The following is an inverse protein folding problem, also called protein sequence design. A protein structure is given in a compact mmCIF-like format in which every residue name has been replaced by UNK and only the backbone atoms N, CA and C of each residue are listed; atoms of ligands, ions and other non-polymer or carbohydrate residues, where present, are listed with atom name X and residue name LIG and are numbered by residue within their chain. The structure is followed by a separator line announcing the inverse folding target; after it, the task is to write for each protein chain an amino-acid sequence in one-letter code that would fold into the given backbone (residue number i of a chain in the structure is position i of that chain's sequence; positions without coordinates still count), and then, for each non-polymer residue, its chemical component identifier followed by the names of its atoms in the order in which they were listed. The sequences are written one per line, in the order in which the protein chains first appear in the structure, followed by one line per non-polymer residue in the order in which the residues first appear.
data_IF_936007751836
#
_entry.id   IF_936007751836
#
_cell.length_a   1.000
_cell.length_b   1.000
_cell.length_c   1.000
_cell.angle_alpha   90.00
_cell.angle_beta   90.00
_cell.angle_gamma   90.00
#
_symmetry.space_group_name_H-M   'P 1'
#
loop_
_entity.id
_entity.type
_entity.pdbx_description
1 polymer ?
#
# COMPACT_ATOMS: atom_id res chain seq x y z
N UNK A 1 29.46 -8.96 -1.70
CA UNK A 1 28.90 -8.05 -1.48
C UNK A 1 29.33 -6.47 -1.13
N UNK A 2 30.61 -6.70 0.21
CA UNK A 2 31.56 -5.89 0.77
C UNK A 2 32.37 -5.34 -0.73
N UNK A 3 33.09 -6.39 -0.90
CA UNK A 3 33.62 -6.03 -2.49
C UNK A 3 32.78 -5.23 -4.04
N UNK A 4 31.48 -5.74 -3.49
CA UNK A 4 31.07 -4.74 -4.98
C UNK A 4 30.91 -3.21 -4.47
N UNK A 5 30.82 -2.58 -2.90
CA UNK A 5 30.71 -1.51 -3.00
C UNK A 5 31.82 -0.85 -2.33
N UNK A 6 33.02 -1.03 -2.73
CA UNK A 6 34.74 -0.90 -2.93
C UNK A 6 35.32 -1.22 -1.33
N UNK A 7 35.07 -1.92 -0.42
CA UNK A 7 35.30 -2.28 0.62
C UNK A 7 36.92 -2.99 0.43
N UNK A 8 37.70 -2.79 0.53
CA UNK A 8 38.88 -3.50 0.34
C UNK A 8 39.34 -4.26 1.25
N UNK A 9 39.16 -5.02 2.50
CA UNK A 9 38.55 -5.31 2.70
C UNK A 9 37.04 -6.07 3.87
N UNK A 10 37.30 -7.27 4.23
CA UNK A 10 35.80 -7.75 5.31
C UNK A 10 35.60 -6.88 6.16
N UNK A 11 34.64 -6.45 6.30
CA UNK A 11 34.21 -5.60 8.01
C UNK A 11 32.60 -6.16 8.36
N UNK A 12 33.13 -6.17 9.83
CA UNK A 12 31.63 -6.47 10.50
C UNK A 12 30.98 -5.61 10.58
N UNK A 13 31.23 -4.58 10.41
CA UNK A 13 30.28 -3.29 11.14
C UNK A 13 29.83 -2.97 9.60
N UNK A 14 28.70 -2.01 9.18
CA UNK A 14 27.92 -1.71 8.20
C UNK A 14 28.89 -0.53 8.20
N UNK A 15 29.26 -0.35 6.52
CA UNK A 15 29.66 1.29 5.89
C UNK A 15 28.67 2.62 6.69
N UNK A 16 27.40 2.12 6.89
CA UNK A 16 26.66 3.18 7.10
C UNK A 16 25.25 2.34 8.17
N UNK A 17 24.44 3.75 8.51
CA UNK A 17 23.44 3.33 9.84
C UNK A 17 22.54 3.03 8.60
N UNK A 18 21.59 1.78 9.22
CA UNK A 18 20.60 1.77 8.64
C UNK A 18 19.65 2.10 7.85
N UNK A 19 19.36 3.77 8.80
CA UNK A 19 18.31 4.78 8.62
C UNK A 19 18.70 5.26 7.48
N UNK A 20 19.90 5.48 6.89
CA UNK A 20 20.54 5.44 5.37
C UNK A 20 19.66 5.27 4.61
N UNK A 21 19.29 4.24 4.22
CA UNK A 21 18.40 3.74 3.32
C UNK A 21 17.04 4.37 3.35
N UNK A 22 16.05 4.58 4.49
CA UNK A 22 15.37 5.24 4.62
C UNK A 22 15.37 6.52 4.52
N UNK A 23 16.60 7.54 4.67
CA UNK A 23 17.05 8.94 4.23
C UNK A 23 16.98 8.85 2.47
N UNK A 24 17.31 7.99 2.05
CA UNK A 24 17.55 7.78 0.71
C UNK A 24 15.91 7.68 0.00
N UNK A 25 15.48 6.97 0.52
CA UNK A 25 14.49 6.87 0.16
C UNK A 25 13.11 7.58 -0.34
N UNK A 26 13.83 8.26 0.82
CA UNK A 26 12.52 10.38 1.20
C UNK A 26 13.31 10.88 -0.18
N UNK A 27 14.42 10.84 -0.11
CA UNK A 27 15.07 11.85 -0.80
C UNK A 27 14.58 11.60 -2.38
N UNK A 28 14.46 10.38 -2.98
CA UNK A 28 14.43 9.94 -3.94
C UNK A 28 13.07 10.30 -4.51
N UNK A 29 12.32 11.15 -4.75
CA UNK A 29 11.60 10.95 -5.79
C UNK A 29 10.73 10.33 -6.62
N UNK A 30 9.24 10.20 -7.16
CA UNK A 30 8.55 9.77 -8.23
C UNK A 30 9.69 10.27 -9.80
N UNK A 31 10.02 10.96 -10.00
CA UNK A 31 10.42 11.59 -11.32
C UNK A 31 12.13 10.66 -11.60
N UNK A 32 12.72 10.66 -10.13
CA UNK A 32 14.12 9.66 -10.35
C UNK A 32 14.35 8.48 -10.52
N UNK A 33 13.02 7.69 -10.15
CA UNK A 33 12.23 6.87 -9.94
C UNK A 33 12.16 6.48 -11.35
N UNK A 34 11.55 7.14 -11.91
CA UNK A 34 10.95 6.94 -13.54
C UNK A 34 12.17 6.92 -14.89
N UNK A 35 12.95 8.06 -14.17
CA UNK A 35 14.44 8.56 -14.99
C UNK A 35 15.29 6.91 -14.55
N UNK A 36 15.02 6.19 -13.58
CA UNK A 36 15.95 5.13 -13.26
C UNK A 36 15.77 3.91 -13.82
N UNK A 37 14.17 3.78 -14.00
CA UNK A 37 13.56 2.42 -14.61
C UNK A 37 13.90 2.65 -16.32
N UNK A 38 13.64 3.97 -16.35
CA UNK A 38 13.58 4.38 -18.42
C UNK A 38 15.58 3.97 -18.52
N UNK A 39 16.14 4.59 -18.56
CA UNK A 39 17.82 3.84 -18.37
C UNK A 39 17.93 2.51 -17.92
N UNK A 40 17.51 1.84 -17.44
CA UNK A 40 17.58 0.55 -16.97
C UNK A 40 16.29 -0.63 -18.23
N UNK A 41 15.56 0.40 -18.91
CA UNK A 41 14.47 -0.22 -19.87
C UNK A 41 15.29 0.07 -20.85
N UNK A 42 16.26 0.79 -21.51
CA UNK A 42 16.78 1.79 -22.69
C UNK A 42 17.87 0.45 -23.18
N UNK A 43 18.98 0.39 -21.72
CA UNK A 43 19.81 -0.55 -21.77
C UNK A 43 19.52 -2.13 -21.92
N UNK A 44 18.48 -2.49 -21.68
CA UNK A 44 17.82 -4.08 -21.67
C UNK A 44 17.61 -4.11 -22.91
N UNK A 45 16.53 -2.94 -23.73
CA UNK A 45 16.29 -3.14 -24.86
C UNK A 45 17.52 -3.14 -25.85
N UNK A 46 18.41 -2.12 -25.99
CA UNK A 46 19.63 -2.16 -26.36
C UNK A 46 20.53 -3.26 -26.89
N UNK A 47 20.53 -4.31 -25.60
CA UNK A 47 21.30 -5.00 -25.32
C UNK A 47 20.40 -6.21 -25.85
N UNK A 48 19.66 -6.37 -26.43
CA UNK A 48 18.18 -7.31 -26.82
C UNK A 48 18.25 -8.19 -25.79
N UNK A 49 18.37 -8.06 -24.27
CA UNK A 49 17.83 -8.55 -22.85
C UNK A 49 16.18 -8.55 -23.05
N UNK A 50 15.58 -7.66 -22.87
CA UNK A 50 14.01 -7.59 -23.47
C UNK A 50 13.18 -6.74 -24.78
N UNK A 51 12.24 -7.67 -24.80
CA UNK A 51 12.00 -7.69 -26.05
C UNK A 51 10.58 -8.33 -26.18
N UNK A 52 10.19 -6.04 -26.41
CA UNK A 52 8.37 -6.07 -25.79
C UNK A 52 7.71 -5.83 -27.06
N UNK A 53 7.12 -7.38 -27.49
CA UNK A 53 6.43 -7.76 -28.02
C UNK A 53 4.63 -7.79 -27.41
N UNK A 54 4.50 -7.90 -26.27
CA UNK A 54 3.13 -8.22 -25.72
C UNK A 54 3.24 -7.78 -24.57
N UNK A 55 1.67 -6.93 -23.74
CA UNK A 55 1.57 -7.15 -22.42
C UNK A 55 0.87 -7.83 -21.98
N UNK A 56 1.51 -9.15 -20.64
CA UNK A 56 0.59 -9.13 -20.05
C UNK A 56 -0.27 -8.10 -18.42
N UNK A 57 -1.42 -7.82 -18.57
CA UNK A 57 -1.65 -7.55 -16.93
C UNK A 57 -2.21 -7.70 -15.66
N UNK A 58 -1.96 -7.26 -14.66
CA UNK A 58 -2.86 -8.08 -13.83
C UNK A 58 -2.56 -6.74 -12.12
N UNK A 59 -3.25 -6.57 -11.11
CA UNK A 59 -3.03 -6.20 -10.05
C UNK A 59 -3.14 -7.26 -8.81
N UNK A 60 -2.05 -6.44 -7.99
CA UNK A 60 -2.05 -7.28 -6.47
C UNK A 60 -2.26 -6.38 -5.32
N UNK A 61 -1.92 -7.09 -4.80
CA UNK A 61 -1.61 -5.68 -2.95
C UNK A 61 -0.74 -6.44 -2.58
N UNK A 62 -0.11 -5.19 -2.36
CA UNK A 62 1.24 -5.89 -1.25
C UNK A 62 1.11 -5.27 -0.02
N UNK A 63 1.36 -6.04 0.82
CA UNK A 63 0.31 -5.95 2.15
C UNK A 63 1.59 -4.55 3.21
N UNK A 64 0.98 -4.17 3.51
CA UNK A 64 1.84 -3.06 4.82
C UNK A 64 1.48 -3.87 6.10
N UNK A 65 2.71 -3.20 6.42
CA UNK A 65 2.82 -3.92 8.05
C UNK A 65 2.35 -3.14 8.95
N UNK A 66 0.93 -3.64 9.51
CA UNK A 66 0.05 -3.01 9.97
C UNK A 66 -0.76 -4.22 11.27
N UNK A 67 -1.17 -3.80 12.38
CA UNK A 67 -2.11 -4.78 13.36
C UNK A 67 -3.19 -4.75 12.29
N UNK A 68 -3.56 -6.14 12.43
CA UNK A 68 -4.86 -6.24 12.34
C UNK A 68 -5.73 -5.29 12.40
N UNK A 69 -6.99 -4.48 11.52
CA UNK A 69 -7.57 -3.46 12.52
C UNK A 69 -8.95 -4.20 12.87
N UNK A 70 -9.50 -3.72 13.98
CA UNK A 70 -9.96 -3.99 14.84
C UNK A 70 -10.82 -2.77 15.36
N UNK A 71 -12.07 -2.78 15.52
CA UNK A 71 -12.73 -1.36 15.90
C UNK A 71 -12.22 -0.67 17.43
N UNK A 72 -12.24 -1.94 18.25
CA UNK A 72 -11.87 -1.71 19.80
C UNK A 72 -9.93 -1.50 19.70
N UNK A 73 -9.17 -2.82 18.86
CA UNK A 73 -7.89 -2.05 18.70
C UNK A 73 -7.48 -0.59 18.18
N UNK A 74 -8.00 0.15 17.32
CA UNK A 74 -8.14 1.16 16.85
C UNK A 74 -8.10 2.60 17.78
N UNK A 75 -9.50 2.37 18.42
CA UNK A 75 -10.07 3.17 19.33
C UNK A 75 -8.66 3.13 20.75
N UNK A 76 -8.55 1.71 21.38
CA UNK A 76 -7.03 1.79 22.51
C UNK A 76 -5.83 2.46 21.66
N UNK A 77 -5.31 2.12 20.57
CA UNK A 77 -4.87 2.69 20.29
C UNK A 77 -4.40 4.15 19.87
N UNK A 78 -5.61 5.27 19.48
CA UNK A 78 -5.67 6.46 19.40
C UNK A 78 -5.46 6.75 21.31
N UNK A 79 -6.39 6.36 22.11
CA UNK A 79 -6.32 6.31 23.45
C UNK A 79 -5.11 6.23 23.83
N UNK A 80 -3.76 5.38 23.35
CA UNK A 80 -2.89 5.22 24.18
C UNK A 80 -2.39 6.70 23.46
N UNK A 81 -2.08 7.01 22.44
CA UNK A 81 -1.42 7.91 21.65
C UNK A 81 -1.58 9.12 22.51
N UNK A 82 -3.36 9.74 22.34
CA UNK A 82 -3.42 10.51 23.22
C UNK A 82 -2.81 10.71 24.74
N UNK A 83 -2.88 9.85 25.20
CA UNK A 83 -2.77 9.42 26.93
C UNK A 83 -1.02 10.26 26.99
N UNK A 84 0.09 9.65 26.05
CA UNK A 84 0.95 9.85 26.02
C UNK A 84 1.44 11.54 25.56
N UNK A 85 0.96 11.84 24.31
CA UNK A 85 0.91 13.55 24.14
C UNK A 85 1.04 14.28 25.56
N UNK A 86 -0.71 14.26 26.24
CA UNK A 86 -1.06 14.75 27.67
C UNK A 86 -0.01 14.68 28.28
N UNK A 87 0.90 13.56 28.26
CA UNK A 87 1.37 13.69 29.46
C UNK A 87 2.86 14.14 29.41
N UNK A 88 3.50 14.53 27.74
CA UNK A 88 4.56 15.16 27.48
C UNK A 88 4.32 16.61 27.56
N UNK A 89 3.12 16.84 27.09
CA UNK A 89 2.12 18.61 27.03
C UNK A 89 2.19 18.82 28.55
N UNK A 90 1.42 18.08 29.40
CA UNK A 90 1.07 18.40 30.36
C UNK A 90 2.19 18.54 31.80
N UNK A 91 3.17 17.85 31.88
CA UNK A 91 5.01 17.89 32.33
C UNK A 91 5.62 19.49 31.52
N UNK A 92 5.58 19.45 30.68
CA UNK A 92 6.04 21.01 29.49
C UNK A 92 5.44 22.04 30.10
N UNK A 93 4.08 21.82 30.57
CA UNK A 93 2.71 22.86 30.78
C UNK A 93 3.12 23.23 32.49
N UNK A 94 3.76 21.80 32.86
CA UNK A 94 3.76 22.27 34.77
C UNK A 94 2.63 21.87 35.63
N UNK A 95 1.47 21.00 34.97
CA UNK A 95 -0.45 20.82 35.01
C UNK A 95 -0.34 19.41 34.77
N UNK A 96 -1.16 19.19 36.33
CA UNK A 96 -1.43 17.30 36.77
C UNK A 96 -2.91 17.44 35.91
N UNK A 97 -2.86 16.03 34.68
CA UNK A 97 -4.34 15.82 33.96
C UNK A 97 -4.50 14.37 34.59
N UNK A 98 -5.79 14.59 35.16
CA UNK A 98 -6.21 12.54 35.42
C UNK A 98 -6.83 12.15 33.77
N UNK A 99 -6.16 11.69 33.09
CA UNK A 99 -6.41 10.15 32.09
C UNK A 99 -6.97 9.36 32.18
N UNK A 100 -7.45 8.81 33.52
CA UNK A 100 -7.86 7.29 33.77
C UNK A 100 -6.95 6.16 32.67
N UNK A 101 -5.79 6.58 32.63
CA UNK A 101 -5.03 5.76 31.95
C UNK A 101 -4.92 3.79 32.39
N UNK A 102 -4.49 3.60 33.50
CA UNK A 102 -4.68 2.36 34.26
C UNK A 102 -6.30 1.90 34.54
N UNK A 103 -7.10 2.35 34.58
CA UNK A 103 -8.48 1.45 34.55
C UNK A 103 -8.92 1.57 32.85
N UNK A 104 -8.75 2.29 32.22
CA UNK A 104 -8.66 2.09 30.47
C UNK A 104 -8.03 0.89 30.58
N UNK A 105 -6.72 0.87 30.52
CA UNK A 105 -5.90 -0.04 29.97
C UNK A 105 -6.65 -1.39 30.69
N UNK A 106 -6.88 -1.56 32.18
CA UNK A 106 -6.90 -3.23 32.70
C UNK A 106 -7.81 -3.64 31.91
N UNK A 107 -9.36 -2.46 31.60
CA UNK A 107 -10.56 -2.90 30.88
C UNK A 107 -10.04 -3.53 29.59
N UNK A 108 -9.39 -2.53 29.19
CA UNK A 108 -9.17 -3.36 27.50
C UNK A 108 -8.22 -4.19 27.19
N UNK A 109 -7.57 -4.67 28.17
CA UNK A 109 -6.37 -6.23 28.73
C UNK A 109 -7.53 -7.51 28.63
N UNK A 110 -8.17 -7.09 29.43
CA UNK A 110 -9.27 -7.57 30.02
C UNK A 110 -9.86 -8.47 29.09
N UNK A 111 -11.00 -7.67 28.58
CA UNK A 111 -11.40 -7.83 26.93
C UNK A 111 -10.76 -8.48 25.69
N UNK A 112 -9.41 -7.76 25.57
CA UNK A 112 -8.70 -8.53 24.50
C UNK A 112 -8.20 -9.71 24.78
N UNK A 113 -7.92 -10.67 26.13
CA UNK A 113 -7.54 -11.69 26.90
C UNK A 113 -8.76 -12.87 26.50
N UNK A 114 -10.14 -12.05 26.31
CA UNK A 114 -11.42 -13.51 26.09
C UNK A 114 -10.98 -14.30 24.78
N UNK A 115 -10.37 -14.91 24.34
CA UNK A 115 -11.16 -15.74 23.28
C UNK A 115 -12.11 -15.67 22.69
N UNK A 116 -13.02 -16.13 23.00
CA UNK A 116 -15.10 -15.91 22.47
C UNK A 116 -15.27 -14.33 23.32
N UNK A 117 -15.68 -13.66 22.00
CA UNK A 117 -16.09 -11.84 22.53
C UNK A 117 -17.51 -12.47 22.03
N UNK A 118 -18.50 -11.72 22.28
CA UNK A 118 -20.48 -11.53 22.28
C UNK A 118 -20.29 -10.07 21.66
N UNK A 119 -21.06 -10.18 20.75
CA UNK A 119 -21.59 -8.66 19.76
C UNK A 119 -21.99 -7.78 21.16
N UNK A 120 -22.46 -8.39 21.66
CA UNK A 120 -22.52 -7.45 23.15
C UNK A 120 -21.65 -6.59 24.28
N UNK A 121 -20.73 -7.65 23.95
CA UNK A 121 -19.21 -7.28 24.83
C UNK A 121 -18.20 -6.13 23.95
N UNK A 122 -18.41 -6.88 22.74
CA UNK A 122 -17.85 -5.61 21.57
C UNK A 122 -18.38 -4.75 21.77
N UNK A 123 -19.25 -4.44 21.47
CA UNK A 123 -20.48 -3.09 21.61
C UNK A 123 -19.85 -2.11 23.32
N UNK A 124 -20.25 -2.91 23.99
CA UNK A 124 -19.47 -2.30 25.26
C UNK A 124 -18.17 -1.84 25.54
N UNK A 125 -17.42 -2.34 25.01
CA UNK A 125 -16.14 -2.16 25.14
C UNK A 125 -15.63 -0.89 24.20
N UNK A 126 -16.56 -0.76 22.87
CA UNK A 126 -16.08 0.30 22.08
C UNK A 126 -17.17 1.28 22.37
N UNK A 127 -18.12 1.58 23.35
CA UNK A 127 -18.81 2.38 23.88
C UNK A 127 -17.48 3.38 24.95
N UNK A 128 -17.37 2.47 25.41
CA UNK A 128 -15.98 2.81 26.61
C UNK A 128 -14.97 3.37 26.17
N UNK A 129 -14.44 2.93 25.23
CA UNK A 129 -13.27 3.25 24.55
C UNK A 129 -13.56 4.46 23.74
N UNK A 130 -14.80 5.13 23.08
CA UNK A 130 -15.21 6.12 23.07
C UNK A 130 -15.85 6.98 23.49
N UNK A 131 -15.57 6.95 24.94
CA UNK A 131 -15.59 7.71 26.05
C UNK A 131 -14.29 8.34 26.55
N UNK A 132 -13.89 7.03 26.76
CA UNK A 132 -12.01 7.47 26.85
C UNK A 132 -11.63 8.45 25.90
N UNK A 133 -11.43 8.25 23.98
CA UNK A 133 -10.72 9.12 23.17
C UNK A 133 -11.50 10.20 23.94
N UNK A 134 -12.71 10.50 23.87
CA UNK A 134 -13.20 11.83 23.37
C UNK A 134 -12.94 12.54 24.55
N UNK A 135 -12.70 12.07 25.64
CA UNK A 135 -12.08 12.73 26.79
C UNK A 135 -10.74 13.44 26.58
N UNK A 136 -10.16 11.88 26.36
CA UNK A 136 -8.21 12.34 25.73
C UNK A 136 -8.31 13.65 24.76
N UNK A 137 -9.80 13.67 23.66
CA UNK A 137 -9.35 14.57 22.73
C UNK A 137 -9.30 16.07 23.25
N UNK A 138 -10.45 16.10 24.05
CA UNK A 138 -10.71 17.49 25.01
C UNK A 138 -9.47 17.67 25.37
N UNK A 139 -9.00 17.23 26.83
CA UNK A 139 -7.94 17.15 27.23
C UNK A 139 -6.80 17.57 26.38
N UNK A 140 -6.12 16.83 24.89
CA UNK A 140 -5.18 17.43 24.43
C UNK A 140 -5.48 18.61 23.77
N UNK A 141 -6.47 19.15 23.37
CA UNK A 141 -6.82 20.34 22.38
C UNK A 141 -7.07 21.67 23.54
N UNK A 142 -7.21 21.03 24.95
CA UNK A 142 -7.21 22.29 25.91
C UNK A 142 -5.38 22.49 25.99
N UNK A 143 -4.79 21.62 26.40
CA UNK A 143 -3.87 21.44 26.87
C UNK A 143 -2.65 22.05 25.49
N UNK A 144 -2.70 21.87 23.71
CA UNK A 144 -2.13 22.47 23.11
C UNK A 144 -2.31 23.93 23.30
N UNK A 145 -3.86 24.12 23.27
CA UNK A 145 -4.07 25.92 23.48
C UNK A 145 -3.50 26.50 24.59
N UNK A 146 -3.50 26.21 25.57
CA UNK A 146 -2.40 26.28 26.65
C UNK A 146 -1.04 26.51 26.32
N UNK A 147 -0.13 25.68 25.95
CA UNK A 147 1.03 25.45 25.60
C UNK A 147 1.58 26.57 24.29
N UNK A 148 0.33 27.02 23.77
CA UNK A 148 0.78 28.92 22.63
C UNK A 148 0.88 29.49 23.40
N UNK A 149 0.14 29.90 24.33
CA UNK A 149 0.14 30.66 25.15
C UNK A 149 1.68 30.97 26.01
N UNK A 150 2.64 29.77 26.50
CA UNK A 150 3.62 30.02 27.16
C UNK A 150 4.56 30.26 26.09
N UNK A 151 5.46 31.32 26.34
CA UNK A 151 6.67 31.89 25.12
C UNK A 151 7.54 30.86 25.89
N UNK A 152 7.90 30.70 26.94
CA UNK A 152 9.28 29.98 27.22
C UNK A 152 9.30 28.72 27.07
N UNK A 153 8.37 28.08 26.58
CA UNK A 153 8.05 26.60 25.78
C UNK A 153 8.71 26.75 24.11
N UNK A 154 8.63 28.25 23.98
CA UNK A 154 8.58 28.32 22.18
C UNK A 154 9.72 27.67 21.25
N UNK A 155 10.84 27.24 21.66
CA UNK A 155 11.89 26.63 20.67
C UNK A 155 12.00 25.00 21.21
N UNK A 156 11.40 24.63 21.83
CA UNK A 156 11.76 23.08 22.04
C UNK A 156 9.94 22.62 21.82
N UNK A 157 9.32 24.02 21.76
CA UNK A 157 7.69 23.61 21.82
C UNK A 157 7.06 24.08 20.67
N UNK A 158 7.46 24.10 19.51
CA UNK A 158 7.13 24.43 18.35
C UNK A 158 6.86 23.06 17.68
N UNK A 159 8.24 22.55 17.73
CA UNK A 159 8.22 21.16 16.80
C UNK A 159 7.47 20.28 17.59
N UNK A 160 7.24 20.52 19.11
CA UNK A 160 6.29 19.19 20.06
C UNK A 160 4.15 19.85 19.66
N UNK A 161 4.47 20.85 19.45
CA UNK A 161 3.14 21.45 19.14
C UNK A 161 2.61 21.43 17.65
N UNK A 162 3.00 21.11 16.56
CA UNK A 162 3.32 20.42 15.12
C UNK A 162 3.08 19.02 15.22
N UNK A 163 3.68 18.70 15.70
CA UNK A 163 3.41 16.91 16.04
C UNK A 163 1.93 16.99 16.62
N UNK A 164 1.80 17.47 17.61
CA UNK A 164 0.80 17.10 18.50
C UNK A 164 -0.74 17.60 17.48
N UNK A 165 -0.36 18.86 16.97
CA UNK A 165 -1.56 19.11 15.77
C UNK A 165 -2.16 18.24 15.09
N UNK A 166 -0.69 18.12 14.18
CA UNK A 166 -1.07 16.11 13.16
C UNK A 166 -1.24 15.00 13.99
N UNK A 167 -0.93 15.23 14.90
CA UNK A 167 -1.95 14.05 15.57
C UNK A 167 -3.18 14.21 16.19
N UNK A 168 -3.25 15.41 16.55
CA UNK A 168 -4.74 15.31 16.97
C UNK A 168 -6.18 15.27 16.03
N UNK A 169 -5.31 15.69 14.86
CA UNK A 169 -6.26 15.46 13.47
C UNK A 169 -6.39 14.22 13.18
N UNK A 170 -5.47 13.58 13.37
CA UNK A 170 -5.79 11.92 12.79
C UNK A 170 -6.82 11.47 13.67
N UNK A 171 -6.43 11.76 14.94
CA UNK A 171 -7.01 11.36 16.03
C UNK A 171 -8.57 11.48 15.92
N UNK A 172 -8.71 12.90 16.28
CA UNK A 172 -9.77 13.16 15.37
C UNK A 172 -11.16 12.71 14.07
N UNK A 173 -9.77 12.68 13.20
CA UNK A 173 -10.81 11.48 11.97
C UNK A 173 -11.17 10.29 12.47
N UNK A 174 -10.43 9.46 12.71
CA UNK A 174 -10.50 8.50 13.30
C UNK A 174 -11.81 8.07 14.31
N UNK A 175 -11.60 9.44 15.49
CA UNK A 175 -12.66 9.08 16.35
C UNK A 175 -13.44 9.03 15.53
N UNK A 176 -14.29 10.43 14.52
CA UNK A 176 -15.49 10.31 14.09
C UNK A 176 -16.09 9.47 13.19
N UNK A 177 -14.70 8.36 12.70
CA UNK A 177 -15.34 7.79 11.83
C UNK A 177 -16.28 6.38 12.50
N UNK A 178 -15.30 5.56 13.68
CA UNK A 178 -15.45 5.01 14.38
C UNK A 178 -17.10 5.05 15.10
N UNK A 179 -17.25 6.51 15.85
CA UNK A 179 -18.16 7.00 16.50
C UNK A 179 -19.55 6.78 15.37
N UNK A 180 -19.34 7.13 13.80
CA UNK A 180 -20.28 7.11 13.32
C UNK A 180 -20.88 5.73 12.92
N UNK A 181 -19.75 4.89 12.55
CA UNK A 181 -20.01 3.83 12.60
C UNK A 181 -20.69 2.77 13.90
N UNK A 182 -20.13 3.10 15.26
CA UNK A 182 -20.79 2.74 16.08
C UNK A 182 -22.22 3.21 16.31
N UNK A 183 -22.72 4.73 16.08
CA UNK A 183 -23.87 5.08 16.01
C UNK A 183 -24.81 4.56 15.10
N UNK A 184 -24.44 4.03 13.52
CA UNK A 184 -25.10 4.03 12.88
C UNK A 184 -25.18 2.52 13.27
N UNK A 185 -24.71 1.32 13.54
CA UNK A 185 -24.63 0.22 13.24
C UNK A 185 -23.94 -0.14 11.88
N UNK A 186 -23.47 0.21 11.47
CA UNK A 186 -22.61 -0.46 10.25
C UNK A 186 -20.90 -0.31 10.61
N UNK A 187 -20.73 -1.61 9.39
CA UNK A 187 -19.12 -2.15 9.84
C UNK A 187 -18.26 -1.19 8.92
N UNK A 188 -18.94 -0.26 8.12
CA UNK A 188 -18.25 0.15 6.76
C UNK A 188 -18.05 2.07 7.29
N UNK A 189 -17.17 2.54 6.66
CA UNK A 189 -17.60 4.28 6.68
C UNK A 189 -16.29 4.56 5.22
N UNK A 190 -17.22 5.43 4.37
CA UNK A 190 -15.97 6.35 3.26
C UNK A 190 -14.56 6.39 3.82
N UNK A 191 -13.63 6.71 3.06
CA UNK A 191 -11.99 6.50 3.31
C UNK A 191 -11.97 6.19 4.55
N UNK A 192 -12.30 5.00 5.02
CA UNK A 192 -11.83 4.24 6.92
C UNK A 192 -10.52 4.16 6.48
N UNK A 193 -9.93 5.08 7.51
CA UNK A 193 -8.79 4.62 8.24
C UNK A 193 -8.71 3.54 9.30
N UNK A 194 -7.87 2.85 8.88
CA UNK A 194 -7.32 1.23 9.15
C UNK A 194 -6.08 1.06 10.38
N UNK A 195 -5.34 2.25 9.87
CA UNK A 195 -4.34 2.25 10.64
C UNK A 195 -3.48 3.44 11.05
N UNK A 196 -3.63 4.18 12.56
CA UNK A 196 -3.28 5.19 13.26
C UNK A 196 -2.15 5.61 12.44
N UNK A 197 -0.92 4.83 12.15
CA UNK A 197 0.80 5.23 11.82
C UNK A 197 0.52 5.13 10.48
N UNK A 198 -0.73 4.69 9.84
CA UNK A 198 -0.72 4.76 8.11
C UNK A 198 -2.03 4.60 8.07
N UNK A 199 -2.26 6.47 8.08
CA UNK A 199 -3.72 6.76 7.62
C UNK A 199 -3.93 7.02 6.45
N UNK A 200 -2.96 6.57 5.56
CA UNK A 200 -3.17 6.71 4.07
C UNK A 200 -3.72 4.99 3.76
N UNK A 201 -3.49 4.39 4.45
CA UNK A 201 -4.00 2.64 3.64
C UNK A 201 -5.17 2.62 4.55
N UNK A 202 -5.74 2.13 3.28
CA UNK A 202 -7.71 1.59 2.89
C UNK A 202 -7.82 0.41 2.82
N UNK A 203 -9.27 -0.27 3.41
CA UNK A 203 -9.19 -1.60 3.64
C UNK A 203 -9.47 -1.49 1.53
N UNK A 204 -9.07 -2.76 1.35
CA UNK A 204 -9.26 -3.42 -0.46
C UNK A 204 -9.94 -4.68 -0.21
N UNK A 205 -10.84 -4.53 -0.51
CA UNK A 205 -11.81 -6.05 -0.65
C UNK A 205 -11.74 -6.69 -2.06
N UNK A 206 -10.99 -7.95 -1.72
CA UNK A 206 -11.29 -8.41 -2.59
C UNK A 206 -11.47 -9.74 -2.39
N UNK A 207 -12.80 -9.90 -3.34
CA UNK A 207 -13.96 -11.61 -3.55
C UNK A 207 -13.05 -12.73 -3.69
N UNK A 208 -12.08 -13.03 -3.22
CA UNK A 208 -11.20 -14.10 -2.74
C UNK A 208 -11.70 -15.12 -1.74
N UNK A 209 -12.49 -16.36 -1.75
CA UNK A 209 -12.33 -16.93 -0.54
C UNK A 209 -11.59 -17.03 0.47
N UNK A 210 -11.79 -16.10 2.01
CA UNK A 210 -10.68 -17.10 2.91
C UNK A 210 -9.76 -15.27 2.80
N UNK A 211 -9.87 -14.37 2.30
CA UNK A 211 -9.05 -13.44 2.87
C UNK A 211 -9.91 -12.13 1.88
N UNK A 212 -11.11 -11.79 2.74
CA UNK A 212 -12.09 -10.28 2.49
C UNK A 212 -11.37 -9.38 1.86
N UNK A 213 -10.59 -8.62 2.81
CA UNK A 213 -9.57 -7.64 2.92
C UNK A 213 -8.43 -7.89 3.18
N UNK A 214 -7.69 -7.14 1.95
CA UNK A 214 -6.36 -6.73 2.25
C UNK A 214 -6.07 -5.29 2.50
N UNK A 215 -4.65 -5.17 3.30
CA UNK A 215 -4.29 -4.12 3.69
C UNK A 215 -2.73 -3.63 2.92
N UNK A 216 -2.74 -2.32 2.43
CA UNK A 216 -1.88 -1.91 1.34
C UNK A 216 -1.42 -1.48 0.24
N UNK A 217 -0.47 -1.30 -0.35
CA UNK A 217 -0.83 -1.12 -2.13
C UNK A 217 -1.23 -1.60 -2.80
N UNK A 218 -2.31 -1.27 -3.11
CA UNK A 218 -3.17 -2.19 -4.73
C UNK A 218 -1.74 -1.38 -6.01
N UNK A 219 -1.64 -2.39 -6.84
CA UNK A 219 -0.60 -1.97 -7.81
C UNK A 219 -0.86 -2.94 -9.13
N UNK A 220 -1.44 -2.27 -9.98
CA UNK A 220 -1.33 -2.58 -11.28
C UNK A 220 -0.07 -2.49 -11.91
N UNK A 221 -0.08 -3.55 -12.49
CA UNK A 221 1.51 -4.58 -13.08
C UNK A 221 1.40 -4.89 -14.47
N UNK A 222 2.45 -4.69 -15.48
CA UNK A 222 3.28 -5.01 -16.57
C UNK A 222 4.22 -6.02 -16.36
N UNK A 223 3.34 -7.29 -17.05
CA UNK A 223 4.27 -8.49 -17.14
C UNK A 223 5.06 -8.07 -19.21
N UNK A 224 6.03 -7.49 -18.91
CA UNK A 224 6.73 -7.81 -20.66
C UNK A 224 8.24 -8.27 -20.52
N UNK A 225 7.95 -10.00 -21.40
CA UNK A 225 9.15 -10.46 -21.67
C UNK A 225 9.55 -10.93 -20.17
N UNK A 226 9.12 -11.41 -19.65
CA UNK A 226 10.04 -11.27 -17.94
C UNK A 226 10.06 -10.60 -17.13
N UNK A 227 9.97 -9.54 -17.59
CA UNK A 227 10.05 -8.33 -16.72
C UNK A 227 9.13 -8.10 -16.26
N UNK A 228 8.76 -6.99 -14.44
CA UNK A 228 7.40 -6.67 -14.44
C UNK A 228 7.84 -5.08 -13.63
N UNK A 229 6.75 -3.92 -14.52
CA UNK A 229 6.64 -2.90 -14.65
C UNK A 229 5.44 -2.73 -13.32
N UNK A 230 5.32 -2.17 -12.34
CA UNK A 230 4.74 -1.05 -11.70
C UNK A 230 3.93 -0.09 -12.18
N UNK A 231 3.00 -0.06 -12.73
CA UNK A 231 1.68 1.03 -13.80
C UNK A 231 0.84 2.13 -13.01
N UNK A 232 0.68 1.44 -11.84
CA UNK A 232 -0.01 2.23 -10.92
C UNK A 232 -0.12 1.82 -9.87
N UNK A 233 -0.05 2.60 -8.84
CA UNK A 233 0.33 1.92 -7.22
C UNK A 233 -0.71 3.30 -6.38
N UNK A 234 -1.43 2.88 -5.71
CA UNK A 234 -2.63 3.22 -4.90
C UNK A 234 -2.75 2.48 -3.72
N UNK A 235 -2.89 3.27 -2.52
CA UNK A 235 -3.35 3.18 -1.71
C UNK A 235 -5.07 2.85 -0.97
N UNK A 236 -5.44 3.09 -1.84
CA UNK A 236 -7.18 3.27 -2.14
C UNK A 236 -7.61 2.44 -2.83
N UNK A 237 -8.31 1.78 -2.74
CA UNK A 237 -9.31 0.86 -3.65
C UNK A 237 -9.64 1.38 -4.73
N UNK A 238 -9.16 1.01 -6.49
CA UNK A 238 -9.57 0.89 -7.53
C UNK A 238 -10.31 0.07 -8.41
N UNK A 239 -10.94 0.50 -9.43
CA UNK A 239 -11.67 -0.77 -9.87
C UNK A 239 -10.06 -0.41 -11.54
N UNK A 240 -9.74 -1.66 -11.35
CA UNK A 240 -8.31 -2.26 -12.51
C UNK A 240 -8.54 -2.02 -13.72
N UNK A 241 -9.40 -2.47 -13.90
CA UNK A 241 -10.29 -1.94 -15.51
C UNK A 241 -10.38 -0.42 -15.91
N UNK A 242 -10.13 0.55 -14.86
CA UNK A 242 -10.65 1.80 -15.41
C UNK A 242 -8.94 2.17 -15.55
N UNK A 243 -8.05 1.10 -15.08
CA UNK A 243 -6.53 1.71 -15.22
C UNK A 243 -5.67 0.83 -16.29
N UNK A 244 -6.80 0.29 -17.23
CA UNK A 244 -6.10 -0.13 -18.50
C UNK A 244 -5.72 -0.02 -19.24
N UNK A 245 -6.30 1.21 -19.96
CA UNK A 245 -5.77 2.21 -20.85
C UNK A 245 -4.64 2.98 -21.05
N UNK A 246 -4.18 3.42 -19.49
CA UNK A 246 -3.13 3.90 -18.82
C UNK A 246 -1.60 2.89 -18.84
N UNK A 247 -2.24 2.31 -18.59
CA UNK A 247 -1.33 0.81 -18.40
C UNK A 247 -0.34 0.11 -20.39
N UNK A 248 -1.60 0.29 -21.04
CA UNK A 248 -0.93 0.66 -22.00
C UNK A 248 -0.34 1.40 -22.77
N UNK A 249 -0.71 2.69 -22.72
CA UNK A 249 -0.07 3.81 -22.71
C UNK A 249 0.95 4.17 -22.32
N UNK A 250 1.32 3.64 -20.86
CA UNK A 250 2.69 3.37 -20.11
C UNK A 250 3.59 2.35 -21.05
N UNK A 251 2.88 1.27 -21.59
CA UNK A 251 3.80 0.68 -22.37
C UNK A 251 3.97 1.63 -24.00
N UNK A 252 3.52 2.25 -24.04
CA UNK A 252 3.94 2.96 -25.44
C UNK A 252 5.10 3.90 -25.02
N UNK A 253 4.49 4.99 -23.68
CA UNK A 253 5.95 5.15 -23.26
C UNK A 253 7.41 4.92 -23.24
N UNK A 254 7.29 3.83 -22.76
CA UNK A 254 8.20 3.09 -22.00
C UNK A 254 9.09 2.20 -23.27
N UNK A 255 8.61 1.79 -24.09
CA UNK A 255 8.91 1.07 -25.23
C UNK A 255 9.02 2.11 -26.76
N UNK A 256 8.47 2.83 -27.01
CA UNK A 256 8.06 3.61 -28.19
C UNK A 256 6.89 3.26 -29.22
N UNK A 257 6.71 2.05 -28.38
CA UNK A 257 5.49 1.87 -29.35
C UNK A 257 4.66 0.89 -28.74
N UNK A 258 3.29 0.41 -29.14
CA UNK A 258 2.41 0.04 -28.70
C UNK A 258 2.51 -2.00 -28.90
N UNK A 259 1.96 -2.45 -27.71
CA UNK A 259 1.92 -3.87 -27.73
C UNK A 259 1.11 -4.85 -28.71
N UNK A 260 1.61 -5.61 -29.65
CA UNK A 260 1.25 -6.76 -30.56
C UNK A 260 0.39 -7.11 -29.76
N UNK A 261 -0.23 -7.24 -28.92
CA UNK A 261 -1.24 -7.94 -28.12
C UNK A 261 -1.55 -7.64 -26.76
N UNK A 262 -2.33 -7.94 -25.79
CA UNK A 262 -2.73 -7.79 -24.61
C UNK A 262 -3.18 -9.28 -24.00
N UNK A 263 -2.63 -9.47 -23.03
CA UNK A 263 -3.63 -10.45 -22.37
C UNK A 263 -3.25 -10.43 -20.87
N UNK A 264 -4.80 -10.50 -20.90
CA UNK A 264 -5.45 -9.82 -19.58
C UNK A 264 -6.82 -10.53 -18.96
N UNK A 265 -6.55 -10.16 -17.62
CA UNK A 265 -8.30 -10.93 -16.95
C UNK A 265 -9.42 -10.44 -17.70
N UNK A 266 -10.68 -11.25 -17.24
CA UNK A 266 -11.98 -10.59 -17.80
C UNK A 266 -12.42 -9.36 -17.08
N UNK A 267 -12.24 -9.31 -16.09
CA UNK A 267 -11.98 -7.83 -14.92
C UNK A 267 -11.40 -6.48 -15.70
N UNK A 268 -10.98 -6.65 -16.96
CA UNK A 268 -9.92 -5.54 -17.31
C UNK A 268 -10.87 -5.43 -19.11
N UNK A 269 -11.73 -7.01 -19.19
CA UNK A 269 -12.55 -6.57 -20.39
C UNK A 269 -13.64 -6.05 -21.08
N UNK A 270 -13.88 -4.61 -20.39
CA UNK A 270 -14.86 -3.82 -20.37
C UNK A 270 -15.09 -3.46 -22.24
N UNK A 271 -16.15 -2.89 -22.68
CA UNK A 271 -16.45 -2.28 -24.08
C UNK A 271 -15.65 -1.51 -24.40
N UNK A 272 -15.18 -0.52 -23.31
CA UNK A 272 -14.74 0.95 -23.61
C UNK A 272 -12.71 0.20 -24.47
N UNK A 273 -12.25 -0.38 -23.40
CA UNK A 273 -11.06 -1.26 -23.15
C UNK A 273 -10.96 -2.49 -24.73
N UNK A 274 -11.98 -2.62 -24.65
CA UNK A 274 -11.96 -3.58 -26.41
C UNK A 274 -12.00 -2.98 -27.22
N UNK A 275 -13.10 -1.74 -27.30
CA UNK A 275 -12.93 -0.93 -28.52
C UNK A 275 -11.55 0.12 -28.99
N UNK A 276 -10.85 0.40 -27.14
CA UNK A 276 -9.26 1.46 -27.37
C UNK A 276 -8.74 -0.29 -28.57
N UNK A 277 -8.54 -0.95 -27.83
CA UNK A 277 -7.77 -2.49 -28.14
C UNK A 277 -7.83 -2.20 -29.84
N UNK A 278 -9.05 -2.55 -30.38
CA UNK A 278 -9.60 -2.67 -31.40
C UNK A 278 -9.30 -1.33 -32.46
N UNK A 279 -9.27 0.16 -32.08
CA UNK A 279 -8.99 1.19 -32.78
C UNK A 279 -7.52 1.61 -32.52
N UNK A 280 -6.61 0.60 -31.79
CA UNK A 280 -5.22 0.58 -32.09
C UNK A 280 -4.62 -0.52 -32.69
N UNK A 281 -5.47 -1.04 -33.24
CA UNK A 281 -5.30 -2.83 -33.87
C UNK A 281 -4.04 -3.77 -32.94
N UNK A 282 -4.59 -3.52 -31.67
CA UNK A 282 -3.83 -4.41 -30.44
C UNK A 282 -4.80 -5.66 -30.60
N UNK A 283 -3.92 -6.77 -30.44
CA UNK A 283 -4.68 -8.14 -30.51
C UNK A 283 -5.48 -8.58 -28.87
N UNK A 284 -6.41 -8.92 -28.37
CA UNK A 284 -7.19 -9.32 -27.21
C UNK A 284 -6.84 -10.32 -26.50
N UNK A 285 -5.90 -10.61 -25.88
CA UNK A 285 -6.41 -12.37 -25.46
C UNK A 285 -7.14 -12.35 -23.95
N UNK A 286 -8.47 -12.10 -24.06
CA UNK A 286 -9.12 -12.13 -23.47
C UNK A 286 -10.77 -12.79 -23.32
N UNK A 287 -11.69 -13.59 -22.75
CA UNK A 287 -12.57 -14.49 -23.15
C UNK A 287 -13.74 -13.27 -23.73
N UNK A 288 -14.24 -13.87 -24.79
CA UNK A 288 -15.41 -12.86 -25.42
C UNK A 288 -16.33 -12.46 -24.56
N UNK A 289 -17.47 -10.90 -25.15
CA UNK A 289 -18.69 -11.09 -24.65
C UNK A 289 -19.55 -11.52 -24.86
N UNK A 290 -20.68 -11.82 -24.66
CA UNK A 290 -22.16 -12.63 -24.70
C UNK A 290 -21.49 -14.33 -24.57
N UNK A 291 -22.26 -14.78 -25.40
CA UNK A 291 -22.94 -16.42 -25.54
C UNK A 291 -21.61 -17.07 -25.88
N UNK A 292 -21.39 -18.07 -25.67
CA UNK A 292 -19.90 -18.63 -26.98
C UNK A 292 -20.64 -18.94 -28.04
N UNK A 293 -20.47 -18.81 -29.52
CA UNK A 293 -20.42 -19.38 -30.52
C UNK A 293 -20.18 -20.99 -30.72
N UNK A 294 -21.40 -22.18 -31.10
CA UNK A 294 -21.20 -23.05 -31.02
C UNK A 294 -20.12 -23.81 -31.56
N UNK A 295 -20.10 -22.98 -33.03
CA UNK A 295 -18.59 -23.35 -33.56
C UNK A 295 -17.07 -23.19 -33.35
N UNK A 296 -16.59 -22.49 -32.68
CA UNK A 296 -15.48 -21.69 -32.62
C UNK A 296 -14.36 -22.72 -31.79
N UNK A 297 -14.62 -23.92 -31.45
CA UNK A 297 -13.69 -24.76 -30.49
C UNK A 297 -12.28 -24.52 -31.56
N UNK A 298 -12.17 -24.99 -32.68
CA UNK A 298 -11.11 -24.97 -33.57
C UNK A 298 -10.42 -23.77 -34.12
N UNK A 299 -11.43 -22.85 -34.42
CA UNK A 299 -10.55 -21.52 -34.72
C UNK A 299 -9.24 -21.17 -34.32
N UNK A 300 -8.71 -20.43 -35.09
CA UNK A 300 -7.20 -20.33 -35.13
C UNK A 300 -7.01 -18.77 -34.23
N UNK A 301 -8.20 -17.91 -34.47
CA UNK A 301 -8.31 -17.29 -32.91
C UNK A 301 -8.49 -17.56 -31.69
N UNK A 302 -9.44 -18.45 -31.36
CA UNK A 302 -9.41 -19.35 -30.69
C UNK A 302 -8.36 -20.19 -29.60
N UNK A 303 -7.21 -20.27 -30.29
CA UNK A 303 -5.82 -21.18 -30.24
C UNK A 303 -5.28 -20.22 -29.62
N UNK A 304 -5.23 -19.70 -30.36
CA UNK A 304 -3.97 -18.32 -29.61
C UNK A 304 -4.29 -17.59 -28.61
N UNK A 305 -5.60 -17.25 -28.59
CA UNK A 305 -6.18 -16.60 -27.52
C UNK A 305 -5.78 -17.55 -26.21
N UNK A 306 -6.16 -18.56 -26.21
CA UNK A 306 -6.01 -19.88 -25.20
C UNK A 306 -4.08 -20.26 -24.70
N UNK A 307 -3.49 -19.98 -25.77
CA UNK A 307 -2.52 -19.98 -25.54
C UNK A 307 -1.57 -18.32 -24.84
N UNK A 308 -2.23 -17.81 -25.18
CA UNK A 308 -1.83 -16.21 -24.85
C UNK A 308 -3.02 -15.99 -23.21
N UNK A 309 -3.66 -16.80 -23.17
CA UNK A 309 -4.01 -16.63 -21.50
C UNK A 309 -3.31 -17.59 -20.74
N UNK A 310 -2.62 -18.94 -21.35
CA UNK A 310 -1.79 -19.77 -20.52
C UNK A 310 -0.59 -18.53 -19.97
N UNK A 311 -0.14 -18.30 -20.99
CA UNK A 311 1.29 -17.45 -20.67
C UNK A 311 1.14 -15.94 -19.92
N UNK A 312 0.09 -15.35 -19.84
CA UNK A 312 -1.04 -14.76 -18.65
C UNK A 312 -0.34 -15.36 -17.33
N UNK A 313 -0.56 -16.61 -16.73
CA UNK A 313 0.37 -17.07 -16.25
C UNK A 313 1.60 -16.67 -15.45
N UNK A 314 2.25 -16.29 -16.17
CA UNK A 314 3.57 -16.31 -16.11
C UNK A 314 3.63 -14.66 -15.25
N UNK A 315 2.88 -13.58 -15.08
CA UNK A 315 2.28 -12.52 -14.41
C UNK A 315 2.45 -13.04 -12.81
N UNK A 316 1.35 -13.88 -13.03
CA UNK A 316 0.75 -14.40 -11.41
C UNK A 316 1.92 -15.07 -10.44
N UNK A 317 3.12 -15.86 -11.21
CA UNK A 317 4.47 -16.35 -10.77
C UNK A 317 5.37 -15.49 -10.57
N UNK A 318 5.47 -14.13 -11.56
CA UNK A 318 6.33 -13.38 -11.62
C UNK A 318 6.12 -12.28 -9.88
N UNK A 319 4.49 -12.23 -9.32
CA UNK A 319 4.05 -11.42 -8.45
C UNK A 319 4.26 -12.81 -7.31
N UNK A 320 3.84 -13.55 -7.32
CA UNK A 320 4.31 -14.60 -6.04
C UNK A 320 6.05 -14.76 -5.98
N UNK A 321 6.77 -14.59 -6.96
CA UNK A 321 8.43 -14.54 -6.61
C UNK A 321 8.87 -13.06 -6.29
N UNK A 322 8.00 -12.24 -6.57
CA UNK A 322 8.38 -10.79 -6.26
C UNK A 322 7.98 -10.67 -4.43
N UNK A 323 6.54 -11.43 -4.43
CA UNK A 323 6.73 -11.12 -2.48
C UNK A 323 7.32 -11.63 -1.96
N UNK A 324 8.22 -13.45 -2.65
CA UNK A 324 8.66 -13.99 -2.08
C UNK A 324 10.57 -13.61 -1.62
N UNK A 325 10.76 -13.45 -3.13
CA UNK A 325 12.10 -13.43 -2.74
C UNK A 325 12.63 -11.65 -2.99
N UNK A 326 11.96 -11.00 -3.05
CA UNK A 326 12.11 -9.56 -3.25
C UNK A 326 11.40 -8.60 -2.53
N UNK A 327 10.40 -9.09 -0.99
CA UNK A 327 10.43 -8.33 0.13
C UNK A 327 9.39 -7.62 -0.04
N UNK A 328 8.25 -7.82 -1.39
CA UNK A 328 7.03 -7.44 -1.38
C UNK A 328 6.21 -8.38 -0.71
N UNK A 329 6.18 -9.26 0.24
CA UNK A 329 5.42 -10.41 0.98
C UNK A 329 4.32 -9.08 2.19
N UNK A 330 5.22 -8.24 2.86
CA UNK A 330 5.08 -7.48 3.78
C UNK A 330 5.86 -6.42 4.10
N UNK A 331 5.50 -4.95 3.60
CA UNK A 331 6.06 -3.77 3.48
C UNK A 331 6.33 -3.36 4.67
N UNK A 332 7.47 -3.16 5.52
CA UNK A 332 7.73 -2.46 6.55
C UNK A 332 8.22 -0.97 6.74
N UNK A 333 8.02 -0.34 5.62
CA UNK A 333 7.90 1.18 5.68
C UNK A 333 6.99 1.97 6.52
N UNK A 334 7.53 2.87 6.90
CA UNK A 334 6.87 3.66 8.06
C UNK A 334 5.66 4.48 7.14
N UNK A 335 5.98 5.24 5.75
CA UNK A 335 5.51 6.66 5.37
C UNK A 335 5.32 5.76 4.03
N UNK A 336 3.78 6.42 3.71
CA UNK A 336 3.63 6.37 1.69
C UNK A 336 4.68 6.54 1.18
N UNK A 337 5.67 7.66 1.36
CA UNK A 337 6.60 7.95 0.46
C UNK A 337 7.10 6.76 0.23
N UNK A 338 8.02 6.32 1.28
CA UNK A 338 8.67 4.94 1.73
C UNK A 338 8.36 3.48 1.27
N UNK A 339 7.04 3.66 1.30
CA UNK A 339 6.26 2.35 1.00
C UNK A 339 6.22 2.25 -0.88
N UNK A 340 5.91 3.35 -1.14
CA UNK A 340 6.05 3.89 -2.86
C UNK A 340 7.52 3.16 -3.21
N UNK A 341 8.03 3.51 -2.52
CA UNK A 341 9.62 3.64 -2.99
C UNK A 341 10.47 1.93 -2.88
N UNK A 342 9.81 1.55 -1.54
CA UNK A 342 10.20 -0.13 -1.53
C UNK A 342 9.78 -0.26 -2.90
N UNK A 343 8.56 -0.58 -3.13
CA UNK A 343 7.88 -1.31 -4.32
C UNK A 343 8.36 -1.06 -5.92
N UNK A 344 8.63 -0.11 -5.51
CA UNK A 344 9.97 0.42 -6.98
C UNK A 344 11.00 -0.35 -6.53
N UNK A 345 11.55 0.02 -6.02
CA UNK A 345 13.12 -0.76 -6.01
C UNK A 345 13.33 -1.88 -6.16
N UNK A 346 11.89 -3.17 -5.57
CA UNK A 346 12.20 -4.21 -5.08
C UNK A 346 11.59 -4.92 -6.78
N UNK A 347 10.91 -4.21 -7.34
CA UNK A 347 10.30 -4.74 -8.69
C UNK A 347 11.85 -4.40 -9.83
N UNK A 348 12.27 -3.44 -9.67
CA UNK A 348 13.66 -3.43 -10.06
C UNK A 348 14.96 -4.24 -10.08
N UNK A 349 15.02 -4.27 -8.64
CA UNK A 349 16.16 -5.60 -8.00
C UNK A 349 15.42 -6.58 -8.72
N UNK A 350 14.34 -7.27 -9.13
CA UNK A 350 13.79 -7.95 -9.81
C UNK A 350 14.28 -8.22 -11.01
N UNK A 351 14.05 -7.13 -12.02
CA UNK A 351 14.16 -7.17 -12.99
C UNK A 351 15.97 -6.99 -13.14
N UNK A 352 16.81 -6.35 -12.66
CA UNK A 352 17.95 -6.77 -12.66
C UNK A 352 18.41 -7.74 -12.33
N UNK A 353 18.07 -8.58 -11.18
CA UNK A 353 18.56 -10.31 -11.43
C UNK A 353 17.54 -10.78 -12.76
N UNK A 354 16.63 -10.79 -12.89
CA UNK A 354 16.37 -11.32 -14.48
C UNK A 354 17.28 -11.03 -15.75
N UNK A 355 17.66 -9.80 -15.81
CA UNK A 355 18.81 -9.07 -16.72
C UNK A 355 20.05 -10.58 -16.63
N UNK A 356 20.39 -10.60 -15.20
CA UNK A 356 22.06 -10.90 -15.08
C UNK A 356 21.79 -11.93 -15.16
N UNK A 357 20.57 -13.16 -15.21
CA UNK A 357 20.49 -14.75 -15.95
C UNK A 357 20.14 -14.73 -17.08
N UNK A 358 20.32 -13.45 -18.04
CA UNK A 358 19.55 -13.62 -19.32
C UNK A 358 21.39 -13.48 -20.15
N UNK A 359 22.62 -12.59 -19.36
CA UNK A 359 23.78 -12.75 -19.56
C UNK A 359 24.75 -13.59 -19.19
N UNK A 360 24.72 -14.25 -18.38
CA UNK A 360 25.00 -15.50 -18.40
C UNK A 360 24.72 -16.98 -19.01
#
# INVERSE_FOLDING_TARGET
MQYFIGLPRFSYRLPFDTSTFSKVRKRLGKEQFDEFEQNLINTLVEKKLLRPKGLLTDATVFQSDITFPTDCGLLNKIRHVCVEQIRTLSKAVGCKVRTYRRVAQKAYVAFSKKRRKTHKEVRQMQKQLLQYVRRNIRQLSELSELSEFIEEVADAGVAVTEKVVATLQTVKELYAQQKQMYDSKKKSVENRIVSFHKPYIRPIVRGKDGKGTEFGAKVSLSHVDGYLFADYISFDNYHEGKKFIDSVELFEKRFGKKPNYVAMDQAYGSKENRNYLKEHTIRAAVKPLGRPKKNNANDTETRWRKRKQKERNRIEGAIGNSKNKYSLGVIRAKSEITEYAWIRFALMSRNIAIAGKRIL
#
